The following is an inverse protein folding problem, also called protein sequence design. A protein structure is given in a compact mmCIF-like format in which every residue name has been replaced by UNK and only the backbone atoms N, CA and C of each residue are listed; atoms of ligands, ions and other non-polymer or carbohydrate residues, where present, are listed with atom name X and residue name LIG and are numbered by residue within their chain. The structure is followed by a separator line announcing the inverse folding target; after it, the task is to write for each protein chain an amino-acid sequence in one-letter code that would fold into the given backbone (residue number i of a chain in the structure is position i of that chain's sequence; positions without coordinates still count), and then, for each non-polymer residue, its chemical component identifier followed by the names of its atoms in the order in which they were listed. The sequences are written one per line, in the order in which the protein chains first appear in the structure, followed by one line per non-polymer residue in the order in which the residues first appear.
data_IF_359476394359
#
_entry.id   IF_359476394359
#
_cell.length_a   1.000
_cell.length_b   1.000
_cell.length_c   1.000
_cell.angle_alpha   90.00
_cell.angle_beta   90.00
_cell.angle_gamma   90.00
#
_symmetry.space_group_name_H-M   'P 1'
#
loop_
_entity.id
_entity.type
_entity.pdbx_description
1 polymer ?
#
# COMPACT_ATOMS: atom_id res chain seq x y z
N UNK A 1 18.23 -8.38 -8.31
CA UNK A 1 17.82 -7.19 -7.49
C UNK A 1 16.75 -6.79 -9.08
N UNK A 2 15.83 -6.52 -8.05
CA UNK A 2 14.76 -5.72 -8.99
C UNK A 2 15.19 -4.79 -9.55
N UNK A 3 15.15 -5.15 -11.30
CA UNK A 3 15.52 -4.13 -12.34
C UNK A 3 14.07 -3.79 -12.72
N UNK A 4 13.62 -2.36 -12.32
CA UNK A 4 12.41 -1.75 -12.98
C UNK A 4 12.99 -1.56 -14.06
N UNK A 5 12.03 -1.52 -15.15
CA UNK A 5 12.36 -1.17 -16.66
C UNK A 5 11.53 -0.05 -17.02
N UNK A 6 12.20 0.85 -16.74
CA UNK A 6 11.54 2.33 -17.81
C UNK A 6 12.71 3.34 -17.99
N UNK A 7 12.60 4.02 -19.37
CA UNK A 7 12.76 4.80 -19.59
C UNK A 7 13.07 6.23 -18.99
N UNK A 8 11.80 6.24 -18.00
CA UNK A 8 11.16 7.03 -17.41
C UNK A 8 11.90 7.55 -15.98
N UNK A 9 13.03 7.54 -15.61
CA UNK A 9 13.95 7.58 -14.29
C UNK A 9 14.28 9.47 -14.13
N UNK A 10 14.60 9.72 -12.82
CA UNK A 10 15.08 11.18 -12.42
C UNK A 10 15.59 11.96 -13.37
N UNK A 11 16.13 11.61 -14.26
CA UNK A 11 16.87 12.78 -15.32
C UNK A 11 15.63 13.38 -16.23
N UNK A 12 14.71 12.59 -16.22
CA UNK A 12 13.44 13.68 -16.47
C UNK A 12 12.58 14.48 -16.01
N UNK A 13 13.15 14.97 -14.85
CA UNK A 13 12.78 15.09 -13.41
C UNK A 13 12.87 17.33 -13.98
N UNK A 14 11.68 18.03 -14.14
CA UNK A 14 12.16 19.19 -14.46
C UNK A 14 11.56 20.01 -13.06
N UNK A 15 11.49 19.56 -12.19
CA UNK A 15 11.07 20.08 -10.92
C UNK A 15 9.89 20.77 -10.44
N UNK A 16 8.86 20.71 -11.39
CA UNK A 16 7.61 21.00 -11.38
C UNK A 16 7.49 20.69 -9.47
N UNK A 17 7.73 20.36 -8.58
CA UNK A 17 7.17 20.12 -7.55
C UNK A 17 6.07 19.93 -7.04
N UNK A 18 4.90 18.99 -8.28
CA UNK A 18 3.87 18.59 -7.90
C UNK A 18 3.35 17.67 -6.60
N UNK A 19 4.18 16.40 -7.17
CA UNK A 19 4.71 15.61 -5.96
C UNK A 19 5.24 15.77 -4.70
N UNK A 20 5.69 17.08 -4.84
CA UNK A 20 5.85 17.32 -3.15
C UNK A 20 4.55 17.79 -2.34
N UNK A 21 3.33 18.50 -3.31
CA UNK A 21 2.01 19.12 -3.08
C UNK A 21 1.49 17.51 -1.98
N UNK A 22 1.05 16.78 -3.02
CA UNK A 22 1.06 15.79 -2.13
C UNK A 22 1.61 14.79 -1.34
N UNK A 23 2.57 15.22 -0.97
CA UNK A 23 3.48 13.76 -0.21
C UNK A 23 2.93 14.61 1.48
N UNK A 24 2.66 13.31 2.17
CA UNK A 24 2.06 13.62 3.12
C UNK A 24 3.56 13.72 4.53
N UNK A 25 4.78 13.30 3.87
CA UNK A 25 6.50 13.51 4.93
C UNK A 25 6.60 15.10 4.53
N UNK A 26 6.15 16.05 3.09
CA UNK A 26 6.39 17.30 3.03
C UNK A 26 5.33 18.13 4.09
N UNK A 27 4.14 17.75 4.27
CA UNK A 27 3.45 18.22 5.39
C UNK A 27 3.80 18.32 6.43
N UNK A 28 4.40 16.92 7.33
CA UNK A 28 4.52 16.86 8.34
C UNK A 28 5.77 17.73 8.63
N UNK A 29 7.13 17.78 7.95
CA UNK A 29 8.26 17.46 8.20
C UNK A 29 8.80 19.27 7.67
N UNK A 30 8.31 19.50 6.14
CA UNK A 30 8.32 20.22 5.17
C UNK A 30 10.03 20.56 5.15
N UNK A 31 10.63 19.88 4.85
CA UNK A 31 11.64 19.28 4.46
C UNK A 31 11.81 18.50 3.54
N UNK A 32 12.28 19.12 2.20
CA UNK A 32 11.83 18.72 1.30
C UNK A 32 13.09 17.17 1.05
N UNK A 33 14.48 17.54 1.21
CA UNK A 33 15.22 16.50 1.42
C UNK A 33 14.48 15.23 1.85
N UNK A 34 13.55 15.00 2.34
CA UNK A 34 12.63 13.53 2.86
C UNK A 34 11.55 13.19 1.79
N UNK A 35 11.38 14.04 0.61
CA UNK A 35 10.47 13.70 -0.45
C UNK A 35 11.21 13.13 -1.21
N UNK A 36 10.14 12.14 -1.97
CA UNK A 36 10.52 11.84 -3.54
C UNK A 36 10.85 12.60 -4.24
N UNK A 37 10.76 13.73 -4.37
CA UNK A 37 11.07 14.71 -5.23
C UNK A 37 12.73 15.09 -4.71
N UNK A 38 12.69 15.53 -3.40
CA UNK A 38 14.03 16.04 -3.36
C UNK A 38 15.31 15.21 -3.62
N UNK A 39 14.67 13.70 -3.11
CA UNK A 39 15.50 12.94 -3.55
C UNK A 39 15.64 12.99 -5.23
N UNK A 40 14.57 12.95 -5.87
CA UNK A 40 14.99 12.32 -7.61
C UNK A 40 15.73 14.02 -7.88
N UNK A 41 15.70 15.32 -7.14
CA UNK A 41 16.51 16.18 -7.77
C UNK A 41 18.10 16.35 -7.41
N UNK A 42 18.20 15.80 -6.17
CA UNK A 42 19.15 15.62 -5.48
C UNK A 42 20.15 14.46 -6.36
N UNK A 43 19.39 13.21 -6.99
CA UNK A 43 19.88 12.22 -7.73
C UNK A 43 19.99 13.11 -9.20
N UNK A 44 19.50 13.88 -9.76
CA UNK A 44 19.56 14.39 -11.07
C UNK A 44 21.29 15.60 -11.66
N UNK A 45 20.95 16.04 -10.24
CA UNK A 45 22.13 16.83 -9.52
C UNK A 45 23.78 16.34 -9.17
N UNK A 46 23.91 15.12 -9.45
CA UNK A 46 25.12 14.22 -7.81
C UNK A 46 25.04 14.65 -7.02
N UNK A 47 23.68 15.43 -6.15
CA UNK A 47 24.29 16.07 -4.59
C UNK A 47 23.55 14.73 -3.75
N UNK A 48 23.79 14.95 -2.10
CA UNK A 48 23.89 13.66 -1.55
C UNK A 48 22.51 13.63 -1.03
N UNK A 49 22.24 11.83 -0.95
CA UNK A 49 20.66 11.93 -0.85
C UNK A 49 20.52 11.52 1.01
N UNK A 50 19.62 12.33 1.64
CA UNK A 50 19.31 12.49 2.92
C UNK A 50 18.90 11.32 3.43
N UNK A 51 19.66 10.11 3.78
CA UNK A 51 19.47 9.27 4.55
C UNK A 51 18.28 8.98 5.54
N UNK A 52 18.33 9.67 5.95
CA UNK A 52 17.36 9.20 7.29
C UNK A 52 16.03 9.80 6.29
N UNK A 53 15.69 11.32 6.02
CA UNK A 53 14.39 11.10 4.88
C UNK A 53 13.73 10.43 4.35
N UNK A 54 14.81 9.57 3.83
CA UNK A 54 14.47 8.36 2.87
C UNK A 54 13.60 7.15 3.89
N UNK A 55 13.74 7.10 4.64
CA UNK A 55 12.72 6.01 5.56
C UNK A 55 11.55 6.78 6.07
N UNK A 56 11.43 7.84 6.12
CA UNK A 56 10.46 8.93 6.38
C UNK A 56 9.03 8.34 5.33
N UNK A 57 9.59 8.27 4.11
CA UNK A 57 8.48 7.83 3.38
C UNK A 57 7.22 6.49 3.74
N UNK A 58 6.55 6.82 3.47
CA UNK A 58 5.02 6.23 3.43
C UNK A 58 5.37 4.99 2.41
N UNK A 59 5.77 5.37 1.42
CA UNK A 59 5.75 4.28 0.54
C UNK A 59 3.95 4.65 -0.11
N UNK A 60 3.49 5.54 -0.26
CA UNK A 60 2.00 5.50 -0.18
C UNK A 60 2.11 6.01 -1.64
N UNK A 61 2.54 6.12 -3.20
CA UNK A 61 2.65 6.15 -4.50
C UNK A 61 1.85 7.38 -4.96
N UNK A 62 1.47 8.35 -3.85
CA UNK A 62 0.74 9.44 -4.39
C UNK A 62 1.19 10.44 -5.44
N UNK A 63 2.42 10.43 -4.96
CA UNK A 63 3.72 10.95 -6.13
C UNK A 63 3.52 10.59 -7.46
N UNK A 64 2.99 9.57 -7.91
CA UNK A 64 3.34 9.48 -9.81
C UNK A 64 2.00 9.73 -10.13
N UNK A 65 0.98 9.53 -9.71
CA UNK A 65 -0.36 10.10 -10.23
C UNK A 65 -0.45 11.43 -10.66
N UNK A 66 0.67 12.42 -10.26
CA UNK A 66 0.46 13.39 -9.89
C UNK A 66 1.85 14.38 -10.63
N UNK A 67 2.68 13.28 -11.02
CA UNK A 67 3.83 13.05 -11.90
C UNK A 67 3.96 12.97 -13.70
N UNK A 68 3.80 15.01 -14.27
CA UNK A 68 3.37 14.83 -15.49
C UNK A 68 4.82 14.16 -16.36
N UNK A 69 5.43 13.75 -16.00
CA UNK A 69 6.54 12.98 -16.60
C UNK A 69 6.49 11.67 -16.01
N UNK A 70 5.89 11.35 -15.47
CA UNK A 70 5.18 9.99 -15.23
C UNK A 70 6.85 9.35 -14.58
N UNK A 71 7.00 9.39 -14.53
CA UNK A 71 8.53 9.25 -13.02
C UNK A 71 8.08 8.12 -12.41
N UNK A 72 9.11 6.89 -12.05
CA UNK A 72 8.61 5.64 -11.11
C UNK A 72 8.84 6.12 -10.14
N UNK A 73 8.89 7.23 -8.81
CA UNK A 73 9.94 7.71 -8.04
C UNK A 73 9.11 7.15 -7.03
N UNK A 74 8.55 5.87 -6.97
CA UNK A 74 8.23 4.72 -5.62
C UNK A 74 9.74 3.89 -6.58
N UNK A 75 9.73 3.28 -7.09
CA UNK A 75 10.96 2.54 -7.47
C UNK A 75 12.31 3.30 -7.11
N UNK A 76 12.74 4.47 -7.41
CA UNK A 76 13.50 5.40 -6.91
C UNK A 76 14.06 5.08 -5.48
N UNK A 77 12.85 5.67 -4.78
CA UNK A 77 12.88 5.69 -3.48
C UNK A 77 12.96 3.88 -3.05
N UNK A 78 12.41 3.37 -3.06
CA UNK A 78 13.22 1.63 -2.73
C UNK A 78 14.15 1.41 -3.26
N UNK A 79 14.57 1.59 -4.58
CA UNK A 79 16.34 1.48 -5.29
C UNK A 79 17.25 2.22 -4.04
N UNK A 80 16.80 3.84 -3.94
CA UNK A 80 17.62 4.26 -2.82
C UNK A 80 17.54 3.63 -1.07
N UNK A 81 16.78 2.98 -0.56
CA UNK A 81 16.84 2.18 0.60
C UNK A 81 17.15 1.09 0.57
N UNK A 82 17.60 0.38 -0.73
CA UNK A 82 18.14 -1.11 -0.81
C UNK A 82 20.30 -0.46 -0.82
N UNK A 83 20.19 0.37 -1.59
CA UNK A 83 21.43 1.06 -1.79
C UNK A 83 21.58 1.26 -0.36
N UNK A 84 21.22 2.42 0.68
CA UNK A 84 21.55 2.89 2.17
C UNK A 84 21.85 1.21 2.76
N UNK A 85 20.84 0.46 3.06
CA UNK A 85 20.50 -0.53 3.73
C UNK A 85 21.70 -1.79 3.23
N UNK A 86 22.47 -1.94 1.85
CA UNK A 86 23.61 -2.85 1.22
C UNK A 86 24.71 -2.17 2.01
N UNK A 87 24.83 -0.74 2.06
CA UNK A 87 25.95 -0.24 2.27
C UNK A 87 26.44 -0.27 4.20
N UNK A 88 25.32 -0.66 4.78
CA UNK A 88 25.05 -0.42 6.17
C UNK A 88 25.48 -2.24 7.01
N UNK A 89 25.05 -3.32 5.89
CA UNK A 89 25.25 -4.52 6.91
C UNK A 89 25.46 -5.81 6.03
N UNK A 90 26.33 -6.48 5.84
CA UNK A 90 26.44 -7.85 5.36
C UNK A 90 26.23 -8.39 7.17
N UNK A 91 25.07 -9.39 6.74
CA UNK A 91 24.74 -10.39 7.92
C UNK A 91 23.30 -11.30 7.67
N UNK A 92 23.14 -12.97 7.42
CA UNK A 92 22.30 -13.61 6.88
C UNK A 92 21.35 -13.91 7.76
N UNK A 93 20.45 -14.63 7.27
CA UNK A 93 19.40 -15.55 7.87
C UNK A 93 18.44 -16.63 6.80
N UNK A 94 18.30 -17.56 7.44
CA UNK A 94 17.93 -18.95 7.09
C UNK A 94 16.43 -19.05 6.39
N UNK A 95 16.85 -20.22 5.12
CA UNK A 95 15.45 -20.36 4.69
C UNK A 95 14.21 -21.68 5.12
N UNK A 96 13.02 -21.39 4.83
CA UNK A 96 12.39 -22.36 5.44
C UNK A 96 11.00 -21.82 4.23
N UNK A 97 11.40 -23.29 3.07
CA UNK A 97 10.04 -23.25 1.99
C UNK A 97 9.36 -24.78 1.86
N UNK A 98 8.11 -24.39 1.85
CA UNK A 98 7.32 -25.48 1.95
C UNK A 98 7.13 -25.41 0.47
N UNK A 99 6.56 -26.46 -0.07
CA UNK A 99 6.30 -26.61 -1.92
C UNK A 99 5.03 -27.66 -1.17
N UNK A 100 3.45 -27.04 -1.85
CA UNK A 100 2.23 -27.20 -2.12
C UNK A 100 2.25 -27.46 -3.83
N UNK A 101 0.87 -28.19 -3.94
CA UNK A 101 0.36 -28.71 -5.13
C UNK A 101 -0.46 -27.47 -5.88
N UNK A 102 -0.24 -27.57 -7.23
CA UNK A 102 -0.91 -26.39 -7.73
C UNK A 102 -2.09 -26.88 -8.77
N UNK A 103 -3.08 -26.12 -8.36
CA UNK A 103 -4.33 -26.42 -9.14
C UNK A 103 -4.65 -24.99 -10.21
N UNK A 104 -4.97 -25.15 -11.35
CA UNK A 104 -4.69 -24.40 -12.44
C UNK A 104 -6.10 -23.50 -12.60
N UNK A 105 -5.92 -22.10 -12.55
CA UNK A 105 -7.46 -22.15 -12.65
C UNK A 105 -8.23 -20.93 -11.44
N UNK A 106 -7.27 -21.32 -10.68
CA UNK A 106 -8.43 -20.66 -9.42
C UNK A 106 -7.82 -19.07 -9.41
N UNK A 107 -9.18 -18.40 -8.36
CA UNK A 107 -8.60 -16.97 -7.56
C UNK A 107 -8.38 -16.92 -6.56
N UNK A 108 -6.49 -16.47 -6.22
CA UNK A 108 -6.05 -16.26 -4.95
C UNK A 108 -6.15 -14.71 -4.75
N UNK A 109 -6.36 -14.94 -2.90
CA UNK A 109 -6.08 -14.11 -2.32
C UNK A 109 -4.85 -13.99 -1.68
N UNK A 110 -3.61 -13.33 -1.77
CA UNK A 110 -2.98 -12.68 -1.52
C UNK A 110 -3.34 -11.63 0.36
N UNK A 111 -3.31 -12.28 0.97
CA UNK A 111 -3.45 -11.70 2.60
C UNK A 111 -2.24 -11.35 3.16
N UNK A 112 -2.24 -10.37 3.56
CA UNK A 112 -0.49 -9.55 4.57
C UNK A 112 -0.88 -10.48 5.94
N UNK A 113 0.19 -10.08 6.01
CA UNK A 113 0.66 -11.09 7.68
C UNK A 113 -0.70 -10.06 8.78
N UNK A 114 -0.58 -8.89 8.55
CA UNK A 114 -1.69 -8.44 9.64
C UNK A 114 -3.38 -9.14 9.24
N UNK A 115 -3.69 -9.34 8.10
CA UNK A 115 -5.00 -10.18 7.81
C UNK A 115 -5.18 -11.69 8.34
N UNK A 116 -3.53 -12.28 7.67
CA UNK A 116 -3.37 -13.49 8.44
C UNK A 116 -3.16 -13.66 10.15
N UNK A 117 -3.15 -12.83 10.80
CA UNK A 117 -3.03 -12.70 12.10
C UNK A 117 -4.43 -12.97 12.69
N UNK A 118 -5.32 -12.21 12.06
CA UNK A 118 -6.68 -12.11 12.37
C UNK A 118 -7.49 -13.25 11.62
N UNK A 119 -8.01 -14.65 12.08
CA UNK A 119 -8.17 -15.73 11.46
C UNK A 119 -9.85 -15.94 11.08
N UNK A 120 -10.43 -15.31 12.25
CA UNK A 120 -11.90 -14.67 12.04
C UNK A 120 -12.14 -13.50 11.07
N UNK A 121 -11.45 -13.14 10.82
CA UNK A 121 -11.35 -11.69 9.89
C UNK A 121 -11.44 -12.37 8.72
N UNK A 122 -10.14 -13.24 8.73
CA UNK A 122 -9.61 -13.57 7.32
C UNK A 122 -10.72 -14.87 6.64
N UNK A 123 -11.73 -15.69 7.69
CA UNK A 123 -12.56 -16.48 7.24
C UNK A 123 -13.66 -15.98 6.74
N UNK A 124 -13.96 -14.85 7.21
CA UNK A 124 -15.25 -13.96 7.01
C UNK A 124 -14.73 -13.33 5.27
N UNK A 125 -13.52 -12.48 5.29
CA UNK A 125 -13.21 -12.48 3.90
C UNK A 125 -13.44 -13.19 2.64
N UNK A 126 -12.55 -14.48 2.83
CA UNK A 126 -12.36 -15.70 2.30
C UNK A 126 -14.40 -15.78 2.26
N UNK A 127 -14.98 -15.97 2.64
CA UNK A 127 -16.19 -16.45 2.34
C UNK A 127 -17.26 -15.50 2.03
N UNK A 128 -16.52 -14.43 1.96
CA UNK A 128 -17.47 -13.12 1.16
C UNK A 128 -16.59 -12.97 -0.44
N UNK A 129 -15.21 -13.37 -0.52
CA UNK A 129 -14.85 -12.99 -1.89
C UNK A 129 -15.25 -14.54 -2.74
N UNK A 130 -15.66 -15.68 -1.54
CA UNK A 130 -15.85 -16.92 -2.30
C UNK A 130 -17.74 -16.68 -2.63
N UNK A 131 -18.31 -15.91 -2.49
CA UNK A 131 -19.64 -15.91 -2.83
C UNK A 131 -20.28 -16.26 -4.13
N UNK A 132 -19.57 -15.70 -5.24
CA UNK A 132 -19.69 -16.28 -6.76
C UNK A 132 -18.63 -17.00 -7.27
N UNK A 133 -17.47 -16.93 -7.06
CA UNK A 133 -16.46 -17.91 -7.17
C UNK A 133 -15.57 -18.14 -6.49
N UNK A 134 -14.84 -19.76 -6.12
CA UNK A 134 -14.04 -20.36 -5.12
C UNK A 134 -12.93 -18.98 -5.01
N UNK A 135 -12.89 -18.82 -3.61
CA UNK A 135 -11.35 -17.88 -3.90
C UNK A 135 -10.74 -18.77 -2.08
N UNK A 136 -9.13 -18.85 -3.03
CA UNK A 136 -8.18 -19.74 -1.88
C UNK A 136 -7.04 -18.47 -1.68
N UNK A 137 -7.14 -18.84 -0.05
CA UNK A 137 -5.85 -18.13 0.20
C UNK A 137 -4.58 -18.66 -0.32
N UNK A 138 -3.73 -18.03 -0.60
CA UNK A 138 -2.20 -18.03 -1.65
C UNK A 138 -1.68 -18.73 -0.33
N UNK A 139 -0.43 -19.57 -0.56
CA UNK A 139 0.04 -20.27 0.77
C UNK A 139 1.48 -19.83 1.05
N UNK A 140 2.21 -18.56 -0.20
CA UNK A 140 3.07 -17.38 0.11
C UNK A 140 2.45 -16.54 -0.35
N UNK A 141 2.25 -15.55 0.72
CA UNK A 141 1.53 -14.26 0.93
C UNK A 141 2.40 -13.18 0.46
N UNK A 142 4.35 -13.65 0.49
CA UNK A 142 4.99 -12.55 -0.26
C UNK A 142 5.44 -11.23 1.23
N UNK A 143 4.87 -11.24 2.37
CA UNK A 143 4.85 -10.28 3.59
C UNK A 143 6.58 -9.68 3.48
N UNK A 144 7.84 -11.26 3.62
CA UNK A 144 9.05 -10.91 3.24
C UNK A 144 9.45 -9.99 2.35
N UNK A 145 8.77 -10.17 1.25
CA UNK A 145 9.14 -9.46 0.42
C UNK A 145 8.58 -7.76 0.29
N UNK A 146 7.34 -7.80 0.66
CA UNK A 146 6.67 -6.19 0.85
C UNK A 146 7.91 -5.61 2.24
N UNK A 147 8.44 -6.48 3.43
CA UNK A 147 8.99 -6.06 4.03
C UNK A 147 10.44 -5.45 3.56
N UNK A 148 11.07 -6.81 2.48
CA UNK A 148 12.00 -6.11 1.78
C UNK A 148 12.76 -4.74 1.34
N UNK A 149 11.01 -4.51 0.63
CA UNK A 149 10.89 -3.31 -0.46
C UNK A 149 10.90 -2.21 0.50
N UNK A 150 10.08 -2.05 1.85
CA UNK A 150 9.97 -1.13 2.64
C UNK A 150 10.94 -0.92 3.40
N UNK A 151 12.30 -1.77 3.33
CA UNK A 151 13.15 -1.74 4.59
C UNK A 151 14.49 -1.55 3.93
N UNK A 152 14.91 -2.03 2.24
CA UNK A 152 15.54 -2.31 1.55
C UNK A 152 16.78 -3.03 1.78
N UNK A 153 15.83 -4.45 2.54
CA UNK A 153 16.40 -5.18 2.93
C UNK A 153 16.63 -6.29 1.43
N UNK A 154 18.13 -6.93 1.63
CA UNK A 154 18.09 -8.12 0.33
C UNK A 154 17.87 -9.16 0.59
N UNK A 155 16.96 -9.45 -0.67
CA UNK A 155 16.33 -10.95 -0.50
C UNK A 155 16.90 -11.94 -1.29
N UNK A 156 17.24 -13.04 -1.21
CA UNK A 156 17.50 -14.12 -1.97
C UNK A 156 17.27 -13.79 -3.16
N UNK A 157 18.36 -14.18 -4.26
CA UNK A 157 18.09 -13.59 -5.67
C UNK A 157 17.13 -14.23 -6.51
N UNK A 158 16.94 -15.21 -6.06
CA UNK A 158 15.51 -16.19 -6.11
C UNK A 158 14.06 -16.36 -5.79
N UNK A 159 14.13 -15.28 -4.72
CA UNK A 159 13.10 -15.52 -3.64
C UNK A 159 11.57 -15.02 -4.28
N UNK A 160 11.95 -13.76 -5.56
CA UNK A 160 10.59 -12.86 -5.97
C UNK A 160 10.61 -13.93 -7.75
N UNK A 161 11.13 -14.67 -7.83
CA UNK A 161 10.94 -15.67 -8.74
C UNK A 161 10.32 -16.59 -8.37
N UNK A 162 10.57 -17.21 -7.28
CA UNK A 162 9.86 -18.84 -6.39
C UNK A 162 8.24 -18.13 -6.12
N UNK A 163 7.93 -16.84 -5.54
CA UNK A 163 7.10 -15.86 -5.05
C UNK A 163 6.22 -16.33 -6.21
N UNK A 164 6.55 -15.35 -7.77
CA UNK A 164 6.16 -15.36 -9.04
C UNK A 164 5.35 -16.50 -9.12
N UNK A 165 6.27 -17.54 -9.36
CA UNK A 165 5.92 -19.23 -9.50
C UNK A 165 5.20 -19.70 -8.82
N UNK A 166 4.95 -19.73 -7.79
CA UNK A 166 3.67 -19.87 -6.47
C UNK A 166 2.06 -19.44 -7.52
N UNK A 167 2.36 -18.10 -7.66
CA UNK A 167 0.73 -17.49 -8.32
C UNK A 167 0.65 -16.98 -9.46
N UNK A 168 1.55 -17.63 -10.89
CA UNK A 168 1.36 -17.04 -11.96
C UNK A 168 0.29 -17.96 -12.24
N UNK A 169 0.01 -18.83 -11.68
CA UNK A 169 -1.22 -19.93 -12.71
C UNK A 169 -2.70 -19.85 -12.35
N UNK A 170 -2.67 -18.34 -11.38
CA UNK A 170 -4.10 -18.24 -11.06
C UNK A 170 -4.62 -17.38 -12.20
N UNK A 171 -5.96 -17.16 -12.43
CA UNK A 171 -6.91 -16.64 -13.33
C UNK A 171 -6.89 -15.02 -12.87
N UNK A 172 -7.08 -15.20 -11.76
CA UNK A 172 -6.96 -13.00 -10.89
C UNK A 172 -6.40 -13.61 -9.84
N UNK A 173 -6.14 -12.03 -9.24
CA UNK A 173 -5.13 -12.03 -8.03
C UNK A 173 -5.87 -10.48 -7.25
N UNK A 174 -6.15 -11.09 -5.89
CA UNK A 174 -6.50 -10.56 -5.25
C UNK A 174 -5.52 -9.99 -3.93
N UNK A 175 -4.94 -9.14 -3.86
CA UNK A 175 -4.21 -8.66 -2.91
C UNK A 175 -4.16 -7.73 -1.62
N UNK A 176 -4.21 -7.45 -0.85
CA UNK A 176 -4.34 -7.08 0.63
C UNK A 176 -3.27 -5.56 0.82
N UNK A 177 -1.90 -6.19 0.39
CA UNK A 177 -0.48 -5.28 -0.02
C UNK A 177 -0.87 -4.31 -0.95
N UNK A 178 -0.92 -3.44 -1.16
CA UNK A 178 -0.39 -2.20 -2.50
C UNK A 178 0.72 -2.11 -2.72
N UNK A 179 1.45 -2.59 -1.76
CA UNK A 179 3.44 -2.65 -2.22
C UNK A 179 3.60 -3.74 -3.08
N UNK A 180 3.13 -4.71 -2.51
CA UNK A 180 3.03 -6.51 -3.02
C UNK A 180 2.73 -6.48 -4.24
N UNK A 181 0.87 -5.79 -4.55
CA UNK A 181 0.71 -5.57 -5.79
C UNK A 181 1.35 -5.16 -6.70
N UNK A 182 1.88 -4.08 -6.18
CA UNK A 182 2.51 -3.27 -7.17
C UNK A 182 3.86 -4.56 -8.43
N UNK A 183 4.91 -4.84 -7.32
CA UNK A 183 5.83 -5.92 -7.69
C UNK A 183 5.11 -7.11 -8.61
N UNK A 184 3.81 -7.39 -8.14
CA UNK A 184 3.24 -8.35 -9.15
C UNK A 184 2.53 -8.10 -10.39
N UNK A 185 2.20 -6.52 -10.76
CA UNK A 185 1.28 -6.01 -11.64
C UNK A 185 2.84 -6.15 -12.85
N UNK A 186 4.13 -5.95 -12.52
CA UNK A 186 5.27 -5.72 -12.91
C UNK A 186 5.96 -6.99 -13.70
N UNK A 187 5.59 -8.03 -12.86
CA UNK A 187 5.96 -9.85 -13.09
C UNK A 187 4.61 -9.85 -14.33
N UNK A 188 3.34 -9.78 -13.80
CA UNK A 188 2.45 -10.61 -14.05
C UNK A 188 1.61 -9.88 -15.18
N UNK A 189 1.72 -8.94 -16.40
CA UNK A 189 1.21 -7.91 -16.65
C UNK A 189 -0.08 -8.46 -17.63
N UNK A 190 -0.53 -10.19 -17.39
CA UNK A 190 -1.55 -10.30 -18.30
C UNK A 190 -2.32 -11.27 -17.27
N UNK A 191 -1.99 -11.26 -16.00
CA UNK A 191 -2.72 -11.63 -14.99
C UNK A 191 -3.54 -10.31 -14.44
N UNK A 192 -5.30 -10.73 -14.49
CA UNK A 192 -5.88 -9.59 -13.79
C UNK A 192 -5.67 -9.39 -12.08
N UNK A 193 -5.28 -8.77 -11.52
CA UNK A 193 -5.06 -7.85 -10.31
C UNK A 193 -5.69 -6.87 -9.65
N UNK A 194 -6.16 -7.10 -8.44
CA UNK A 194 -7.16 -6.37 -7.91
C UNK A 194 -6.43 -6.47 -6.36
N UNK A 195 -7.39 -4.83 -5.61
CA UNK A 195 -6.80 -4.94 -4.33
C UNK A 195 -7.71 -5.75 -3.63
N UNK A 196 -7.69 -5.71 -2.34
CA UNK A 196 -8.77 -6.31 -1.13
C UNK A 196 -9.56 -5.06 -1.24
N UNK A 197 -9.35 -4.20 -0.86
CA UNK A 197 -10.80 -2.51 -1.09
C UNK A 197 -11.31 -2.79 -1.98
N UNK A 198 -10.73 -2.84 -3.10
CA UNK A 198 -11.43 -3.25 -4.43
C UNK A 198 -12.60 -4.07 -4.73
N UNK A 199 -12.34 -5.22 -4.63
CA UNK A 199 -12.59 -6.36 -4.38
C UNK A 199 -13.98 -6.69 -3.53
N UNK A 200 -13.61 -6.27 -1.78
CA UNK A 200 -14.70 -6.42 -1.18
C UNK A 200 -15.80 -5.34 -1.33
N UNK A 201 -15.48 -4.19 -1.75
CA UNK A 201 -16.16 -3.10 -1.81
C UNK A 201 -16.90 -3.02 -3.48
N UNK A 202 -16.55 -4.29 -4.41
CA UNK A 202 -16.96 -4.20 -5.18
C UNK A 202 -18.93 -5.05 -5.19
N UNK A 203 -18.58 -5.87 -4.27
CA UNK A 203 -19.92 -6.99 -3.62
C UNK A 203 -20.86 -5.70 -3.42
N UNK A 204 -21.93 -5.87 -3.66
CA UNK A 204 -23.15 -5.37 -3.72
C UNK A 204 -23.64 -5.62 -2.07
N UNK A 205 -23.58 -6.94 -0.90
CA UNK A 205 -23.62 -7.09 0.08
C UNK A 205 -22.94 -6.12 1.17
N UNK A 206 -21.78 -5.83 0.44
CA UNK A 206 -21.00 -5.08 1.67
C UNK A 206 -21.28 -3.39 1.27
N UNK A 207 -21.11 -2.99 -0.22
CA UNK A 207 -21.40 -2.07 -0.57
C UNK A 207 -22.36 -1.32 -0.46
N UNK A 208 -23.69 -2.05 -0.41
CA UNK A 208 -25.21 -1.57 0.72
C UNK A 208 -25.01 -1.26 1.73
N UNK A 209 -24.23 -1.50 2.66
CA UNK A 209 -23.96 -1.33 3.95
C UNK A 209 -23.28 -0.03 4.45
N UNK A 210 -22.71 0.74 3.51
CA UNK A 210 -21.48 1.53 3.51
C UNK A 210 -23.44 2.90 4.23
N UNK A 211 -23.06 3.76 4.94
CA UNK A 211 -23.71 4.94 5.15
C UNK A 211 -23.14 6.70 4.99
N UNK A 212 -23.88 7.05 4.18
CA UNK A 212 -23.40 8.71 4.35
C UNK A 212 -22.60 9.24 5.59
N UNK A 213 -22.86 8.50 6.92
CA UNK A 213 -21.77 9.31 7.61
C UNK A 213 -20.79 8.37 8.27
N UNK A 214 -20.40 7.33 7.17
CA UNK A 214 -19.31 6.56 6.52
C UNK A 214 -18.55 7.29 6.47
N UNK A 215 -16.95 7.32 6.88
CA UNK A 215 -15.50 7.41 6.23
C UNK A 215 -14.86 6.00 5.79
N UNK A 216 -15.04 5.91 4.83
CA UNK A 216 -14.14 4.91 3.99
C UNK A 216 -12.78 5.54 3.69
N UNK A 217 -11.53 4.46 4.81
CA UNK A 217 -10.46 4.31 4.65
C UNK A 217 -9.72 3.99 3.62
N UNK A 218 -9.54 4.05 2.48
CA UNK A 218 -9.16 3.64 1.02
C UNK A 218 -7.24 3.06 1.63
N UNK A 219 -6.86 1.88 0.96
CA UNK A 219 -5.27 1.39 1.48
C UNK A 219 -4.86 2.38 -0.15
N UNK A 220 -4.53 3.19 0.44
CA UNK A 220 -3.21 4.73 -0.59
C UNK A 220 -2.18 3.37 -2.02
N UNK A 221 -1.36 2.23 -1.26
CA UNK A 221 -0.86 1.31 -2.21
C UNK A 221 -0.95 1.29 -3.56
N UNK A 222 -2.16 0.51 -2.98
CA UNK A 222 -2.90 -0.32 -4.05
C UNK A 222 -3.58 0.76 -4.72
N UNK A 223 -4.37 1.94 -3.93
CA UNK A 223 -5.02 3.04 -5.19
C UNK A 223 -4.39 3.54 -5.94
N UNK A 224 -3.23 4.38 -5.67
CA UNK A 224 -2.44 4.82 -6.65
C UNK A 224 -1.40 4.34 -7.35
N UNK A 225 -1.44 2.61 -7.31
CA UNK A 225 -0.74 1.54 -8.13
C UNK A 225 -1.77 1.46 -9.10
N UNK A 226 -2.85 1.80 -9.46
CA UNK A 226 -4.05 1.28 -10.32
C UNK A 226 -4.93 3.06 -10.41
N UNK A 227 -4.33 4.01 -10.48
CA UNK A 227 -4.67 4.90 -9.96
C UNK A 227 -6.45 5.50 -10.84
N UNK A 228 -5.93 5.32 -12.45
CA UNK A 228 -6.83 5.71 -13.34
C UNK A 228 -8.29 4.74 -13.59
N UNK A 229 -8.29 3.55 -13.18
CA UNK A 229 -9.56 2.45 -12.07
C UNK A 229 -10.05 2.26 -11.01
N UNK A 230 -9.37 3.10 -10.09
CA UNK A 230 -9.79 3.23 -8.92
C UNK A 230 -10.06 4.72 -8.39
N UNK A 231 -9.78 5.53 -9.28
CA UNK A 231 -11.05 6.56 -8.93
C UNK A 231 -11.94 6.49 -9.52
N UNK A 232 -12.45 5.78 -11.28
CA UNK A 232 -13.56 5.45 -11.10
C UNK A 232 -14.45 4.60 -10.31
N UNK A 233 -13.83 3.59 -9.76
CA UNK A 233 -15.03 2.97 -8.57
C UNK A 233 -15.17 3.86 -7.49
N UNK A 234 -13.97 4.47 -6.81
CA UNK A 234 -14.24 5.28 -5.64
C UNK A 234 -15.16 6.51 -6.02
N UNK A 235 -15.00 7.05 -6.76
CA UNK A 235 -16.05 7.80 -7.21
C UNK A 235 -17.88 7.86 -7.47
N UNK A 236 -17.72 6.23 -8.06
CA UNK A 236 -19.27 5.82 -8.18
C UNK A 236 -19.19 5.13 -6.65
N UNK A 237 -18.73 4.61 -5.82
CA UNK A 237 -18.86 4.64 -4.52
C UNK A 237 -19.52 5.27 -3.90
N UNK A 238 -18.67 7.11 -3.78
CA UNK A 238 -19.10 7.80 -2.74
C UNK A 238 -20.25 8.34 -3.69
N UNK A 239 -20.56 8.79 -5.00
CA UNK A 239 -22.13 8.99 -5.45
C UNK A 239 -22.93 8.24 -4.92
N UNK A 240 -22.67 7.17 -5.22
CA UNK A 240 -23.65 6.03 -4.55
C UNK A 240 -24.26 5.97 -3.29
N UNK A 241 -23.07 5.91 -2.37
CA UNK A 241 -23.74 6.03 -0.52
C UNK A 241 -23.45 6.59 0.16
N UNK A 242 -22.54 7.87 -0.78
CA UNK A 242 -22.84 9.00 0.86
C UNK A 242 -22.06 8.87 1.15
N UNK A 243 -20.93 8.08 1.22
CA UNK A 243 -19.61 8.28 2.39
C UNK A 243 -18.98 8.65 2.14
N UNK A 244 -18.22 9.32 3.32
CA UNK A 244 -16.67 10.16 3.01
C UNK A 244 -15.55 9.25 2.75
N UNK A 245 -14.45 9.64 1.95
CA UNK A 245 -13.41 8.98 1.96
C UNK A 245 -11.93 9.80 1.99
N UNK A 246 -11.17 9.03 2.28
CA UNK A 246 -9.58 9.74 2.67
C UNK A 246 -9.28 10.20 1.11
N UNK A 247 -9.27 10.68 0.27
CA UNK A 247 -9.54 11.64 -0.90
C UNK A 247 -9.07 13.10 -0.29
N UNK A 248 -7.94 13.33 -0.54
CA UNK A 248 -7.64 14.59 -1.08
C UNK A 248 -8.18 15.65 -2.30
N UNK A 249 -7.86 16.79 -2.13
CA UNK A 249 -8.69 17.72 -3.54
C UNK A 249 -8.45 17.02 -4.75
N UNK A 250 -7.66 16.27 -5.01
CA UNK A 250 -7.03 15.95 -6.24
C UNK A 250 -7.52 14.55 -6.59
N UNK A 251 -8.09 13.78 -5.74
CA UNK A 251 -8.74 12.45 -5.52
C UNK A 251 -7.60 11.58 -5.60
N UNK A 252 -6.11 11.76 -4.69
CA UNK A 252 -5.40 10.65 -3.95
C UNK A 252 -5.66 10.47 -2.64
N UNK A 253 -5.71 9.51 -2.57
CA UNK A 253 -5.85 8.62 -1.08
C UNK A 253 -5.07 8.95 0.00
N UNK A 254 -4.97 10.04 0.27
CA UNK A 254 -4.14 10.26 1.91
C UNK A 254 -3.50 9.06 2.74
N UNK A 255 -2.77 8.86 3.04
CA UNK A 255 -2.55 7.67 3.57
C UNK A 255 -2.48 7.98 5.28
N UNK A 256 -2.48 6.68 5.88
CA UNK A 256 -3.01 7.16 7.40
C UNK A 256 -1.31 6.58 7.43
N UNK A 257 -0.82 5.86 7.06
CA UNK A 257 1.19 5.53 7.67
C UNK A 257 1.04 4.22 8.27
N UNK A 258 -0.57 3.92 8.72
CA UNK A 258 -0.13 1.81 9.22
C UNK A 258 0.78 1.10 9.26
N UNK A 259 1.13 0.78 7.80
CA UNK A 259 2.36 -0.21 7.36
C UNK A 259 3.53 0.56 8.05
N UNK A 260 4.18 2.11 7.98
CA UNK A 260 4.78 2.69 8.60
C UNK A 260 5.33 2.81 9.84
N UNK A 261 3.59 2.30 10.81
CA UNK A 261 3.99 2.64 12.09
C UNK A 261 4.57 1.29 13.01
N UNK A 262 4.22 -0.19 12.01
CA UNK A 262 4.62 -1.22 12.59
C UNK A 262 6.73 -1.01 12.39
N UNK A 263 6.98 0.12 11.28
CA UNK A 263 8.42 -0.16 11.12
C UNK A 263 9.44 0.54 12.30
N UNK A 264 8.48 1.98 12.39
CA UNK A 264 9.29 2.74 14.09
C UNK A 264 9.65 1.80 14.35
N UNK A 265 9.55 1.01 15.45
CA UNK A 265 9.84 0.43 16.77
C UNK A 265 10.96 -0.37 16.86
N UNK A 266 11.11 -0.19 15.64
CA UNK A 266 12.64 -0.95 15.33
C UNK A 266 14.17 0.04 15.16
N UNK A 267 14.30 0.89 15.04
CA UNK A 267 15.25 1.63 15.44
C UNK A 267 15.24 2.78 15.98
N UNK A 268 16.15 2.92 17.28
CA UNK A 268 16.29 3.69 18.40
C UNK A 268 17.00 4.92 18.26
N UNK A 269 16.87 5.14 17.11
CA UNK A 269 17.55 6.34 16.34
C UNK A 269 16.54 7.53 16.07
N UNK A 270 16.98 8.95 16.22
CA UNK A 270 16.15 10.32 16.18
C UNK A 270 15.62 10.68 14.40
N UNK A 271 15.66 9.45 14.22
CA UNK A 271 14.86 9.55 12.19
C UNK A 271 13.85 10.55 12.48
N UNK A 272 13.79 11.49 11.45
CA UNK A 272 12.50 12.22 11.26
C UNK A 272 11.47 11.48 10.43
N UNK A 273 10.45 11.12 11.28
CA UNK A 273 9.90 9.76 11.48
C UNK A 273 7.62 10.73 11.13
N UNK A 274 8.00 9.94 9.92
CA UNK A 274 6.17 10.14 9.88
C UNK A 274 5.55 9.62 11.13
N UNK A 275 5.00 10.49 11.34
CA UNK A 275 3.62 11.22 12.60
C UNK A 275 2.12 9.86 11.91
N UNK A 276 1.93 8.91 12.09
CA UNK A 276 0.90 8.38 11.30
C UNK A 276 -0.14 8.50 12.54
N UNK A 277 -0.01 8.90 13.85
CA UNK A 277 -1.30 9.18 14.69
C UNK A 277 -1.61 11.10 14.03
N UNK A 278 -0.62 11.94 13.91
CA UNK A 278 -0.67 13.40 13.20
C UNK A 278 -1.78 13.04 12.22
N UNK A 279 -1.29 12.08 11.18
CA UNK A 279 -1.54 12.29 9.81
C UNK A 279 -3.46 11.52 10.04
N UNK A 280 -3.32 10.56 10.85
CA UNK A 280 -4.73 10.16 11.01
C UNK A 280 -5.86 11.08 11.81
N UNK A 281 -5.07 11.83 12.49
CA UNK A 281 -6.05 13.42 13.64
C UNK A 281 -6.66 14.39 12.04
N UNK A 282 -5.41 14.98 11.15
CA UNK A 282 -5.79 15.44 10.14
C UNK A 282 -6.41 14.91 8.98
N UNK A 283 -6.44 13.47 8.68
CA UNK A 283 -7.41 13.27 8.01
C UNK A 283 -9.22 13.18 8.56
N UNK A 284 -8.99 13.35 9.80
CA UNK A 284 -10.26 12.96 10.52
C UNK A 284 -11.09 14.77 10.30
N UNK A 285 -10.27 15.88 10.25
CA UNK A 285 -9.96 16.86 10.71
C UNK A 285 -11.69 17.48 10.24
N UNK A 286 -12.54 18.31 10.66
CA UNK A 286 -13.71 18.48 10.27
C UNK A 286 -14.82 17.52 9.86
N UNK A 287 -14.58 16.49 10.06
CA UNK A 287 -15.73 15.10 9.37
C UNK A 287 -16.41 14.84 10.56
N UNK A 288 -17.98 14.84 9.99
CA UNK A 288 -18.72 14.05 11.09
C UNK A 288 -18.82 13.23 10.47
N UNK A 289 -18.40 12.17 11.09
CA UNK A 289 -18.74 10.50 11.14
C UNK A 289 -19.22 9.48 12.18
N UNK A 290 -20.46 8.67 11.90
CA UNK A 290 -20.35 8.03 13.14
C UNK A 290 -19.52 6.80 12.96
N UNK A 291 -18.63 6.18 11.91
CA UNK A 291 -18.04 4.82 11.96
C UNK A 291 -17.01 5.38 10.79
N UNK A 292 -15.38 4.52 10.88
CA UNK A 292 -14.64 4.47 10.28
C UNK A 292 -14.43 3.39 9.34
N UNK A 293 -14.51 3.02 8.53
CA UNK A 293 -14.51 1.62 7.68
C UNK A 293 -13.37 1.99 6.82
N UNK A 294 -12.18 0.50 7.40
CA UNK A 294 -10.93 0.58 6.82
C UNK A 294 -10.79 -0.87 5.94
N UNK A 295 -9.95 -0.48 4.81
CA UNK A 295 -9.30 -1.50 4.02
C UNK A 295 -8.30 -2.41 4.16
N UNK A 296 -7.33 -1.59 5.03
CA UNK A 296 -6.58 -2.45 5.48
C UNK A 296 -6.79 -1.92 7.11
N UNK A 297 -5.67 -2.90 7.94
CA UNK A 297 -6.13 -3.62 9.14
C UNK A 297 -4.92 -2.69 10.51
N UNK A 298 -3.75 -2.35 9.47
CA UNK A 298 -2.87 -1.36 10.11
C UNK A 298 -2.82 -0.14 9.81
N UNK A 299 -3.89 0.61 8.90
CA UNK A 299 -4.77 1.61 8.61
C UNK A 299 -6.06 1.66 9.87
N UNK A 300 -6.52 0.73 10.18
CA UNK A 300 -7.66 0.74 11.56
C UNK A 300 -6.82 0.77 12.71
N UNK A 301 -5.48 0.32 12.67
CA UNK A 301 -5.06 0.46 14.30
C UNK A 301 -4.81 1.77 14.47
N UNK A 302 -4.37 2.55 13.32
CA UNK A 302 -3.88 3.93 13.20
C UNK A 302 -5.63 4.65 14.15
N UNK A 303 -6.10 4.47 13.15
CA UNK A 303 -8.00 5.10 13.25
C UNK A 303 -8.26 4.88 14.28
N UNK A 304 -8.54 3.84 15.25
CA UNK A 304 -8.65 3.37 16.38
C UNK A 304 -7.65 4.27 17.81
N UNK A 305 -6.59 4.38 17.43
CA UNK A 305 -5.82 5.65 18.59
C UNK A 305 -5.94 6.67 18.11
N UNK A 306 -6.89 7.37 17.36
CA UNK A 306 -6.75 8.67 16.84
C UNK A 306 -8.34 9.24 17.19
N UNK A 307 -8.90 8.30 17.18
CA UNK A 307 -10.65 8.59 17.06
C UNK A 307 -11.42 7.55 18.54
N UNK A 308 -12.81 8.13 18.42
CA UNK A 308 -13.39 7.69 19.94
C UNK A 308 -14.11 6.72 18.63
N UNK A 309 -14.85 6.93 17.46
CA UNK A 309 -15.38 6.05 16.86
C UNK A 309 -15.44 4.70 16.55
N UNK A 310 -15.78 3.87 16.37
CA UNK A 310 -16.34 2.75 15.54
C UNK A 310 -15.24 2.50 14.64
N UNK A 311 -14.13 1.59 14.64
CA UNK A 311 -13.32 1.26 13.78
C UNK A 311 -13.44 0.00 13.22
N UNK A 312 -13.67 -0.44 12.11
CA UNK A 312 -14.29 -1.70 11.36
C UNK A 312 -13.35 -1.96 9.91
N UNK A 313 -13.20 -3.13 9.80
CA UNK A 313 -12.65 -3.63 8.14
C UNK A 313 -13.75 -3.72 7.22
N UNK A 314 -13.69 -3.38 6.34
CA UNK A 314 -14.65 -3.42 5.43
C UNK A 314 -15.16 -4.91 5.09
N UNK A 315 -14.54 -5.77 5.40
CA UNK A 315 -14.87 -7.28 5.57
C UNK A 315 -16.55 -7.24 6.87
N UNK A 316 -16.24 -6.60 7.22
CA UNK A 316 -17.03 -6.88 8.87
C UNK A 316 -18.51 -5.88 8.24
N UNK A 317 -18.40 -5.43 7.51
CA UNK A 317 -19.90 -4.67 7.00
C UNK A 317 -20.42 -6.05 6.77
N UNK A 318 -20.25 -6.81 6.20
CA UNK A 318 -21.50 -8.28 6.39
C UNK A 318 -22.14 -8.57 7.73
N UNK A 319 -21.81 -8.41 8.68
CA UNK A 319 -22.06 -8.76 9.82
C UNK A 319 -22.09 -7.55 10.89
N UNK A 320 -22.00 -6.50 10.45
CA UNK A 320 -22.71 -5.23 11.19
C UNK A 320 -24.23 -5.08 10.71
N UNK A 321 -24.61 -4.71 12.12
CA UNK A 321 -26.64 -4.46 11.68
C UNK A 321 -26.10 -3.18 11.00
#
# INVERSE_FOLDING_TARGET
MLSFSTDKNFTHCHGCGLCTLVCPVWHQTRDIGCTPHGHAKAMQFGGDINADGLFGCVLCGACEPVCPEDIELMSIMIGLRAKVANNSQSMSRDKSGVAGSQNKGNILLLADESLCQQNALLEQTLKLLSSTTAVEQAQDNGSDITLALQFGTTLPANRIDEFIDSIKHASRLIVSNGLLKRVIQQRLPNIKIVSLGYALSSLPGIRNKLGANDLYIIESQAYHADFNSMVTHYDELKRSRGCELNLDLQRLAMPTGGLAHKTNQVSDKTVVCFDASKQGQWILQGLNIERIVVENIDDGIVMKNVSDKPVIHVAELATSE
#
